data_IF_103219811029
#
_entry.id   IF_103219811029
#
_cell.length_a   1.000
_cell.length_b   1.000
_cell.length_c   1.000
_cell.angle_alpha   90.00
_cell.angle_beta   90.00
_cell.angle_gamma   90.00
#
_symmetry.space_group_name_H-M   'P 1'
#
loop_
_entity.id
_entity.type
_entity.pdbx_description
1 polymer ?
#
# COMPACT_ATOMS: atom_id res chain seq x y z
N UNK A 1 8.55 36.78 -16.24
CA UNK A 1 7.20 35.23 -15.92
C UNK A 1 7.53 34.03 -15.98
N UNK A 2 8.70 33.85 -14.65
CA UNK A 2 8.97 32.39 -14.90
C UNK A 2 7.46 31.19 -15.22
N UNK A 3 7.98 30.71 -15.84
CA UNK A 3 7.33 29.53 -16.38
C UNK A 3 7.71 28.18 -14.86
N UNK A 4 6.21 28.06 -14.42
CA UNK A 4 5.98 27.36 -13.30
C UNK A 4 6.78 25.79 -14.38
N UNK A 5 7.97 25.07 -14.13
CA UNK A 5 7.82 23.73 -14.73
C UNK A 5 7.20 22.97 -13.97
N UNK A 6 5.94 22.28 -14.68
CA UNK A 6 4.96 21.40 -14.53
C UNK A 6 5.67 20.45 -13.45
N UNK A 7 5.11 19.91 -12.15
CA UNK A 7 5.67 18.86 -11.35
C UNK A 7 5.96 17.91 -12.47
N UNK A 8 7.05 17.49 -12.68
CA UNK A 8 8.03 16.52 -13.58
C UNK A 8 7.38 15.48 -12.68
N UNK A 9 6.86 14.72 -12.42
CA UNK A 9 6.42 13.47 -11.53
C UNK A 9 7.31 12.73 -12.32
N UNK A 10 8.59 12.70 -11.77
CA UNK A 10 9.89 11.49 -11.86
C UNK A 10 8.55 10.37 -10.95
N UNK A 11 8.38 9.54 -11.72
CA UNK A 11 8.37 7.95 -10.91
C UNK A 11 9.15 7.71 -9.73
N UNK A 12 9.71 8.44 -8.63
CA UNK A 12 10.36 7.61 -7.71
C UNK A 12 10.37 6.42 -7.89
N UNK A 13 10.96 5.43 -8.20
CA UNK A 13 11.09 3.89 -8.90
C UNK A 13 10.80 3.08 -7.83
N UNK A 14 11.02 3.66 -6.61
CA UNK A 14 10.51 2.55 -5.26
C UNK A 14 9.90 3.53 -4.42
N UNK A 15 8.71 4.54 -4.95
CA UNK A 15 7.61 4.76 -4.32
C UNK A 15 5.97 3.89 -4.35
N UNK A 16 5.60 2.97 -3.68
CA UNK A 16 4.25 2.75 -3.86
C UNK A 16 3.53 3.13 -2.61
N UNK A 17 2.17 3.22 -3.36
CA UNK A 17 1.31 4.03 -2.39
C UNK A 17 -0.09 2.86 -2.27
N UNK A 18 -0.71 3.06 -1.28
CA UNK A 18 -1.68 1.82 -1.13
C UNK A 18 -2.80 2.72 -0.18
N UNK A 19 -4.24 2.37 -0.24
CA UNK A 19 -4.99 2.24 0.46
C UNK A 19 -5.11 1.29 1.39
N UNK A 20 -5.06 1.22 2.76
CA UNK A 20 -5.28 0.64 3.90
C UNK A 20 -6.58 0.95 4.35
N UNK A 21 -7.24 -0.22 4.62
CA UNK A 21 -8.69 -0.54 5.08
C UNK A 21 -8.55 -1.76 6.37
N UNK A 22 -9.01 -1.43 7.45
CA UNK A 22 -8.64 -2.33 8.74
C UNK A 22 -10.00 -2.20 9.70
N UNK A 23 -10.50 -3.45 9.95
CA UNK A 23 -12.16 -3.73 10.40
C UNK A 23 -11.84 -4.77 11.35
N UNK A 24 -12.57 -4.96 12.56
CA UNK A 24 -12.45 -5.72 13.50
C UNK A 24 -14.00 -6.88 12.74
N UNK A 25 -14.36 -7.92 12.97
CA UNK A 25 -15.44 -8.80 12.60
C UNK A 25 -16.23 -9.18 14.00
N UNK A 26 -16.25 -8.89 15.23
CA UNK A 26 -16.48 -8.74 16.28
C UNK A 26 -15.31 -8.77 17.50
N UNK A 27 -16.24 -8.22 19.02
CA UNK A 27 -15.23 -8.24 19.93
C UNK A 27 -14.20 -9.24 20.35
N UNK A 28 -14.28 -10.34 19.89
CA UNK A 28 -13.15 -11.40 20.12
C UNK A 28 -12.43 -12.00 18.85
N UNK A 29 -12.97 -11.25 17.35
CA UNK A 29 -12.08 -11.74 16.00
C UNK A 29 -11.18 -10.88 15.72
N UNK A 30 -10.44 -11.37 15.01
CA UNK A 30 -9.27 -10.82 15.06
C UNK A 30 -9.20 -9.85 14.03
N UNK A 31 -8.37 -8.71 13.96
CA UNK A 31 -8.00 -7.91 13.04
C UNK A 31 -7.95 -8.21 11.75
N UNK A 32 -8.97 -7.91 10.83
CA UNK A 32 -8.76 -7.93 9.04
C UNK A 32 -8.36 -6.43 8.68
N UNK A 33 -7.37 -6.97 7.74
CA UNK A 33 -6.66 -5.57 6.40
C UNK A 33 -7.22 -5.67 5.15
N UNK A 34 -7.41 -4.84 4.51
CA UNK A 34 -7.28 -4.64 3.27
C UNK A 34 -6.18 -3.82 2.63
N UNK A 35 -5.27 -3.84 1.67
CA UNK A 35 -4.70 -2.87 0.81
C UNK A 35 -5.23 -2.85 -0.31
N UNK A 36 -5.57 -1.65 -1.26
CA UNK A 36 -5.88 -1.62 -2.37
C UNK A 36 -4.49 -0.67 -2.79
N UNK A 37 -4.21 -1.08 -4.31
CA UNK A 37 -3.80 -0.16 -5.03
C UNK A 37 -4.36 0.60 -5.84
N UNK A 38 -4.19 2.06 -5.63
CA UNK A 38 -4.62 3.06 -5.94
C UNK A 38 -4.31 3.05 -7.51
N UNK A 39 -3.49 2.91 -8.37
CA UNK A 39 -3.05 3.00 -9.89
C UNK A 39 -3.45 1.95 -10.28
N UNK A 40 -3.63 0.35 -10.08
CA UNK A 40 -4.24 -0.35 -10.74
C UNK A 40 -5.76 -0.85 -10.08
N UNK A 41 -6.22 -0.30 -9.28
CA UNK A 41 -7.59 -0.99 -8.35
C UNK A 41 -7.53 -2.40 -7.77
N UNK A 42 -6.27 -3.07 -7.87
CA UNK A 42 -6.08 -4.39 -7.40
C UNK A 42 -6.34 -4.17 -5.66
N UNK A 43 -6.94 -5.46 -5.44
CA UNK A 43 -7.32 -5.65 -3.52
C UNK A 43 -6.96 -6.59 -3.17
N UNK A 44 -6.07 -6.65 -2.11
CA UNK A 44 -5.48 -7.95 -1.30
C UNK A 44 -6.07 -7.78 0.01
N UNK A 45 -6.44 -9.03 0.21
CA UNK A 45 -7.31 -9.24 1.61
C UNK A 45 -6.27 -9.61 2.46
N UNK A 46 -6.41 -9.58 4.33
CA UNK A 46 -5.30 -10.30 4.97
C UNK A 46 -6.29 -10.58 5.75
N UNK A 47 -6.43 -11.87 6.84
CA UNK A 47 -6.68 -12.56 7.66
C UNK A 47 -6.50 -11.74 9.24
N UNK A 48 -5.34 -11.43 8.91
CA UNK A 48 -4.34 -11.03 10.39
C UNK A 48 -3.44 -9.74 10.03
N UNK A 49 -2.80 -9.26 10.65
CA UNK A 49 -2.05 -7.98 10.60
C UNK A 49 -0.84 -8.46 9.99
N UNK A 50 -0.32 -9.49 10.71
CA UNK A 50 0.93 -10.41 10.67
C UNK A 50 0.96 -10.54 9.12
N UNK A 51 0.38 -10.97 8.14
CA UNK A 51 0.09 -11.31 6.59
C UNK A 51 0.70 -9.86 6.26
N UNK A 52 -0.61 -8.81 6.43
CA UNK A 52 -0.37 -7.39 5.56
C UNK A 52 0.99 -6.94 5.85
N UNK A 53 2.05 -7.12 7.42
CA UNK A 53 3.64 -6.59 7.42
C UNK A 53 4.09 -7.97 6.30
N UNK A 54 4.02 -8.85 6.66
CA UNK A 54 5.12 -9.63 5.77
C UNK A 54 4.77 -9.49 4.45
N UNK A 55 3.79 -8.81 3.62
CA UNK A 55 3.41 -8.66 2.28
C UNK A 55 4.54 -7.41 1.83
N UNK A 56 4.03 -6.30 3.07
CA UNK A 56 4.51 -4.73 2.69
C UNK A 56 6.02 -4.89 2.85
N UNK A 57 6.78 -5.43 3.60
CA UNK A 57 7.97 -6.15 3.72
C UNK A 57 8.36 -6.32 2.58
N UNK A 58 8.08 -7.29 1.65
CA UNK A 58 8.04 -8.25 0.69
C UNK A 58 8.08 -7.32 -0.57
N UNK A 59 7.45 -6.63 -0.19
CA UNK A 59 7.18 -5.89 -1.99
C UNK A 59 8.35 -4.43 -1.89
N UNK A 60 8.06 -4.11 -0.20
CA UNK A 60 9.72 -3.38 -0.29
C UNK A 60 10.83 -3.26 -0.79
N UNK A 61 11.05 -4.82 0.12
CA UNK A 61 12.12 -5.32 -0.44
C UNK A 61 12.62 -6.09 -1.93
N UNK A 62 11.74 -6.11 -2.48
CA UNK A 62 11.79 -5.71 -4.34
C UNK A 62 12.04 -4.75 -5.17
N UNK A 63 12.16 -3.42 -4.46
CA UNK A 63 11.94 -2.36 -5.03
C UNK A 63 13.50 -1.81 -4.65
N UNK A 64 14.18 -2.06 -3.78
CA UNK A 64 15.57 -2.47 -2.85
C UNK A 64 16.75 -2.66 -3.77
N UNK A 65 16.37 -3.32 -5.30
CA UNK A 65 17.29 -4.24 -5.62
C UNK A 65 17.51 -3.53 -7.21
#
# INVERSE_FOLDING_TARGET
>A
MTLNPTDEKRPLSNYQAYMLRLWHEGDDLPWRASLQNPHTGEQQHFAALTHLFAYLEQQTRRDEG
#
